data_IF_596579140806
#
_entry.id   IF_596579140806
#
_cell.length_a   1.000
_cell.length_b   1.000
_cell.length_c   1.000
_cell.angle_alpha   90.00
_cell.angle_beta   90.00
_cell.angle_gamma   90.00
#
_symmetry.space_group_name_H-M   'P 1'
#
loop_
_entity.id
_entity.type
_entity.pdbx_description
1 polymer ?
#
# COMPACT_ATOMS: atom_id res chain seq x y z
N UNK A 1 23.28 -29.20 -10.18
CA UNK A 1 22.69 -28.51 -9.13
C UNK A 1 23.29 -27.19 -9.08
N UNK A 2 22.72 -25.84 -9.38
CA UNK A 2 23.15 -24.44 -8.87
C UNK A 2 22.59 -23.64 -9.79
N UNK A 3 21.15 -23.03 -9.48
CA UNK A 3 20.64 -21.99 -10.15
C UNK A 3 19.31 -21.53 -9.04
N UNK A 4 19.16 -21.82 -8.21
CA UNK A 4 17.74 -21.96 -7.19
C UNK A 4 18.29 -21.23 -6.24
N UNK A 5 18.94 -20.33 -6.13
CA UNK A 5 19.60 -19.72 -4.60
C UNK A 5 19.81 -18.03 -4.64
N UNK A 6 19.26 -17.56 -5.93
CA UNK A 6 19.09 -16.22 -5.93
C UNK A 6 18.26 -15.40 -5.69
N UNK A 7 16.61 -16.42 -6.22
CA UNK A 7 15.51 -15.77 -6.20
C UNK A 7 15.20 -15.86 -4.72
N UNK A 8 15.35 -15.35 -3.54
CA UNK A 8 14.84 -15.04 -2.99
C UNK A 8 13.49 -13.98 -3.19
N UNK A 9 12.42 -14.91 -3.94
CA UNK A 9 10.69 -15.00 -3.40
C UNK A 9 9.84 -13.98 -3.60
N UNK A 10 10.33 -13.74 -4.98
CA UNK A 10 9.16 -13.18 -5.42
C UNK A 10 7.66 -14.48 -5.45
N UNK A 11 8.63 -15.56 -5.63
CA UNK A 11 7.25 -16.76 -4.95
C UNK A 11 6.45 -16.85 -3.97
N UNK A 12 7.48 -16.31 -3.06
CA UNK A 12 6.85 -16.28 -1.63
C UNK A 12 5.63 -15.55 -1.32
N UNK A 13 5.36 -14.58 -1.88
CA UNK A 13 4.53 -13.50 -2.35
C UNK A 13 3.25 -13.97 -3.27
N UNK A 14 3.45 -14.83 -4.04
CA UNK A 14 2.98 -15.29 -5.31
C UNK A 14 1.58 -15.52 -4.51
N UNK A 15 0.21 -14.62 -5.40
CA UNK A 15 -0.97 -15.16 -4.76
C UNK A 15 -1.35 -14.37 -2.63
N UNK A 16 -0.19 -13.62 -2.18
CA UNK A 16 -0.40 -12.66 -1.24
C UNK A 16 -0.72 -11.38 -1.97
N UNK A 17 -2.03 -10.95 -1.50
CA UNK A 17 -2.56 -9.47 -1.30
C UNK A 17 -2.18 -9.11 0.13
N UNK A 18 -1.94 -7.79 0.10
CA UNK A 18 -2.38 -6.67 1.58
C UNK A 18 -3.36 -5.86 0.88
N UNK A 19 -4.55 -5.71 1.76
CA UNK A 19 -5.42 -4.96 1.48
C UNK A 19 -5.59 -3.30 2.66
N UNK A 20 -4.69 -2.36 2.03
CA UNK A 20 -4.48 -1.40 3.09
C UNK A 20 -5.81 -0.43 3.01
N UNK A 21 -6.63 0.00 4.10
CA UNK A 21 -7.32 0.94 3.82
C UNK A 21 -6.45 2.52 4.18
N UNK A 22 -6.85 3.65 3.42
CA UNK A 22 -6.15 4.68 3.42
C UNK A 22 -6.98 5.96 3.71
N UNK A 23 -6.83 6.62 4.88
CA UNK A 23 -7.74 8.53 4.66
C UNK A 23 -6.24 9.26 4.47
N UNK A 24 -6.82 10.09 3.17
CA UNK A 24 -6.08 11.39 3.34
C UNK A 24 -6.74 12.56 4.06
N UNK A 25 -5.54 13.58 3.95
CA UNK A 25 -6.06 14.95 4.59
C UNK A 25 -6.03 15.41 3.18
N UNK A 26 -7.29 16.88 2.99
CA UNK A 26 -7.21 17.42 2.04
C UNK A 26 -5.58 18.27 1.60
N UNK A 27 -4.59 18.34 2.32
CA UNK A 27 -3.77 19.27 2.00
C UNK A 27 -2.58 17.90 1.36
N UNK A 28 -3.17 16.45 1.25
CA UNK A 28 -2.43 15.41 0.76
C UNK A 28 -1.88 14.57 1.33
N UNK A 29 -2.12 14.81 2.80
CA UNK A 29 -0.88 13.76 3.71
C UNK A 29 -1.85 12.92 4.36
N UNK A 30 -1.27 11.90 4.81
CA UNK A 30 -1.41 10.48 5.29
C UNK A 30 -2.54 10.76 6.07
N UNK A 31 -3.47 10.83 6.66
CA UNK A 31 -4.31 10.42 8.19
C UNK A 31 -3.82 9.53 8.75
N UNK A 32 -4.27 8.45 8.29
CA UNK A 32 -4.22 6.98 8.68
C UNK A 32 -4.30 6.21 7.83
N UNK A 33 -3.71 4.82 8.26
CA UNK A 33 -3.76 3.66 7.46
C UNK A 33 -3.66 2.27 7.96
N UNK A 34 -4.87 2.05 7.69
CA UNK A 34 -4.97 0.26 8.26
C UNK A 34 -5.22 -0.99 7.20
N UNK A 35 -4.43 -1.78 7.62
CA UNK A 35 -4.42 -3.20 7.10
C UNK A 35 -5.66 -3.87 7.19
N UNK A 36 -6.46 -3.91 6.41
CA UNK A 36 -8.00 -4.88 6.16
C UNK A 36 -7.90 -6.01 6.37
N UNK A 37 -6.69 -6.85 5.54
CA UNK A 37 -6.53 -8.25 5.20
C UNK A 37 -4.98 -8.38 4.40
N UNK A 38 -4.39 -9.81 4.66
CA UNK A 38 -3.86 -9.90 3.83
C UNK A 38 -2.43 -10.52 4.13
N UNK A 39 -1.02 -10.74 3.84
CA UNK A 39 -0.03 -11.21 4.59
C UNK A 39 0.35 -9.92 5.10
N UNK A 40 0.89 -10.32 6.67
CA UNK A 40 1.39 -9.63 7.58
C UNK A 40 3.03 -9.06 7.32
N UNK A 41 3.77 -9.53 6.69
CA UNK A 41 5.20 -8.93 6.24
C UNK A 41 4.53 -8.36 4.94
N UNK A 42 3.84 -8.43 3.99
CA UNK A 42 3.27 -7.66 2.94
C UNK A 42 2.70 -6.25 3.80
N UNK A 43 2.00 -6.34 4.68
CA UNK A 43 1.09 -5.23 4.93
C UNK A 43 2.18 -4.53 5.41
N UNK A 44 3.14 -5.02 6.67
CA UNK A 44 3.73 -4.12 7.15
C UNK A 44 5.16 -3.37 5.97
N UNK A 45 5.20 -4.04 5.24
CA UNK A 45 5.95 -3.38 4.62
C UNK A 45 5.49 -2.18 3.76
N UNK A 46 4.02 -2.43 3.18
CA UNK A 46 3.04 -1.73 2.49
C UNK A 46 2.62 -0.45 3.47
N UNK A 47 2.31 -0.27 4.71
CA UNK A 47 2.10 0.64 5.60
C UNK A 47 3.45 1.41 5.69
N UNK A 48 4.68 0.98 5.83
CA UNK A 48 5.80 1.71 5.63
C UNK A 48 6.19 2.56 4.44
N UNK A 49 5.29 1.78 3.58
CA UNK A 49 5.96 2.30 1.90
C UNK A 49 4.90 3.35 1.70
N UNK A 50 3.60 3.05 2.13
CA UNK A 50 2.11 4.41 2.46
C UNK A 50 2.28 5.89 3.21
N UNK A 51 3.35 5.17 4.57
CA UNK A 51 3.72 6.85 5.73
C UNK A 51 4.71 6.80 5.01
N UNK A 52 5.54 6.61 3.61
CA UNK A 52 6.51 7.26 3.46
C UNK A 52 6.19 8.05 1.99
N UNK A 53 5.12 7.47 1.16
CA UNK A 53 4.54 8.22 0.03
C UNK A 53 4.42 10.07 0.72
N UNK A 54 5.19 10.21 -0.70
CA UNK A 54 4.70 11.87 -0.63
C UNK A 54 3.43 11.90 -1.75
N UNK A 55 2.18 11.87 -1.32
CA UNK A 55 1.06 12.09 -2.02
C UNK A 55 0.99 13.48 -2.23
N UNK A 56 0.94 14.06 -3.41
CA UNK A 56 0.26 15.29 -3.78
C UNK A 56 -0.45 16.13 -3.50
N UNK A 57 -1.03 17.15 -3.25
CA UNK A 57 -1.88 18.10 -3.29
C UNK A 57 -3.00 17.60 -4.11
N UNK A 58 -4.07 17.27 -3.56
CA UNK A 58 -5.56 16.95 -4.53
C UNK A 58 -5.79 18.16 -5.94
N UNK A 59 -5.97 18.36 -6.77
CA UNK A 59 -6.11 19.07 -7.66
C UNK A 59 -7.79 20.23 -7.18
N UNK A 60 -8.31 19.63 -6.44
CA UNK A 60 -9.77 20.04 -6.67
C UNK A 60 -10.31 19.17 -5.19
N UNK A 61 -11.17 19.78 -4.88
CA UNK A 61 -11.91 19.18 -3.45
C UNK A 61 -13.10 18.00 -4.02
N UNK A 62 -13.51 17.96 -5.16
CA UNK A 62 -13.86 16.96 -5.76
C UNK A 62 -13.09 15.93 -6.10
N UNK A 63 -12.04 15.74 -6.96
CA UNK A 63 -11.01 14.77 -6.05
C UNK A 63 -10.69 14.18 -5.10
N UNK A 64 -10.18 15.27 -4.04
CA UNK A 64 -10.22 14.54 -2.99
C UNK A 64 -11.10 13.89 -2.11
N UNK A 65 -12.72 14.27 -2.10
CA UNK A 65 -13.47 13.43 -1.65
C UNK A 65 -13.67 12.23 -2.38
N UNK A 66 -13.17 11.54 -3.45
CA UNK A 66 -13.22 10.53 -4.12
C UNK A 66 -11.88 9.31 -3.51
N UNK A 67 -10.93 10.44 -3.27
CA UNK A 67 -9.49 9.92 -2.96
C UNK A 67 -9.19 9.76 -1.23
N UNK A 68 -9.82 10.28 -0.47
CA UNK A 68 -9.86 10.58 0.40
C UNK A 68 -9.97 9.66 1.89
N UNK A 69 -10.90 8.59 0.94
CA UNK A 69 -11.48 6.76 1.63
C UNK A 69 -10.92 6.42 0.47
N UNK A 70 -9.54 5.32 0.51
CA UNK A 70 -9.52 4.82 -0.32
C UNK A 70 -8.54 3.07 -0.21
N UNK A 71 -9.34 2.58 -1.19
CA UNK A 71 -8.35 0.87 -0.18
C UNK A 71 -7.43 0.86 -1.54
N UNK A 72 -6.04 0.49 -1.25
CA UNK A 72 -4.98 0.06 -1.85
C UNK A 72 -4.49 -1.40 -1.97
N UNK A 73 -4.60 -2.34 -2.73
CA UNK A 73 -4.45 -3.44 -3.09
C UNK A 73 -2.96 -3.19 -3.32
N UNK A 74 -1.99 -3.76 -2.18
CA UNK A 74 -0.72 -4.66 -2.89
C UNK A 74 -0.71 -5.87 -3.35
N UNK A 75 -0.35 -6.04 -4.62
CA UNK A 75 -0.17 -7.60 -4.75
C UNK A 75 1.54 -7.29 -5.57
N UNK A 76 2.19 -8.75 -5.39
CA UNK A 76 3.48 -8.90 -5.55
C UNK A 76 3.84 -10.02 -6.19
#
# INVERSE_FOLDING_TARGET
MAIQSRLFDAGLYQGKQCVLHINLAPDGRLKSVTSEGGDPALCQAALAAARSANIPKPPSEAVYDKIKDAKLDFKL
#
